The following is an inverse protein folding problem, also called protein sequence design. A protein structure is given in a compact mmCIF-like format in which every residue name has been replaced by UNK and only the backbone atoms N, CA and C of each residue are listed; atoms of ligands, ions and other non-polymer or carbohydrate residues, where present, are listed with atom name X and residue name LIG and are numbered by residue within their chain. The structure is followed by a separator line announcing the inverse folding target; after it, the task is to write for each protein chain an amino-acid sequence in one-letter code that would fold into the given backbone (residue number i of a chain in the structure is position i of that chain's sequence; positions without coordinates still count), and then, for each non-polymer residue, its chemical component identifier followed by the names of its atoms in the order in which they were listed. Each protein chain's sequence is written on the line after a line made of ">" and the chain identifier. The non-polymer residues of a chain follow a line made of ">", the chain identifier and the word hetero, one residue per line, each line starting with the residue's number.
data_IF_813766604129
#
_entry.id   IF_813766604129
#
_cell.length_a   1.000
_cell.length_b   1.000
_cell.length_c   1.000
_cell.angle_alpha   90.00
_cell.angle_beta   90.00
_cell.angle_gamma   90.00
#
_symmetry.space_group_name_H-M   'P 1'
#
loop_
_entity.id
_entity.type
_entity.pdbx_description
1 polymer ?
#
# COMPACT_ATOMS: atom_id res chain seq x y z
N UNK A 1 41.97 2.07 16.59
CA UNK A 1 40.91 2.87 17.02
C UNK A 1 38.97 3.37 16.16
N UNK A 2 38.76 2.22 15.25
CA UNK A 2 36.87 2.25 15.02
C UNK A 2 36.41 1.21 15.77
N UNK A 3 35.57 1.87 16.28
CA UNK A 3 34.70 0.77 18.00
C UNK A 3 33.64 -0.29 16.83
N UNK A 4 33.52 -1.13 17.52
CA UNK A 4 32.58 -2.42 17.79
C UNK A 4 31.00 -1.66 18.01
N UNK A 5 30.43 -0.80 16.88
CA UNK A 5 29.25 -0.94 16.96
C UNK A 5 28.29 -1.95 17.06
N UNK A 6 28.10 -3.01 18.37
CA UNK A 6 27.19 -4.04 18.45
C UNK A 6 25.98 -3.66 17.89
N UNK A 7 25.23 -4.42 17.27
CA UNK A 7 23.66 -4.43 16.88
C UNK A 7 22.51 -3.90 17.61
N UNK A 8 22.78 -4.12 19.15
CA UNK A 8 22.52 -3.11 20.43
C UNK A 8 22.86 -1.82 19.76
N UNK A 9 23.49 -1.16 19.17
CA UNK A 9 23.64 0.56 19.01
C UNK A 9 22.24 1.01 18.09
N UNK A 10 22.18 0.20 17.12
CA UNK A 10 21.05 0.25 16.00
C UNK A 10 19.49 -0.32 17.31
N UNK A 11 19.50 -0.93 17.67
CA UNK A 11 18.37 -1.42 18.57
C UNK A 11 17.48 -0.42 19.67
N UNK A 12 18.86 0.80 20.51
CA UNK A 12 18.18 1.74 21.15
C UNK A 12 17.62 2.72 20.12
N UNK A 13 17.40 2.96 18.88
CA UNK A 13 17.63 3.92 18.16
C UNK A 13 15.71 3.39 17.77
N UNK A 14 15.99 2.76 17.29
CA UNK A 14 14.60 1.95 16.77
C UNK A 14 13.56 1.65 17.71
N UNK A 15 13.53 1.79 18.95
CA UNK A 15 12.73 1.24 19.97
C UNK A 15 12.01 0.13 20.01
N UNK A 16 12.89 -0.72 20.18
CA UNK A 16 12.97 -2.14 20.34
C UNK A 16 12.36 -2.76 21.57
N UNK A 17 11.93 -3.51 21.63
CA UNK A 17 11.41 -4.15 23.25
C UNK A 17 12.15 -5.82 22.94
N UNK A 18 12.59 -5.70 24.71
CA UNK A 18 13.57 -7.65 24.47
C UNK A 18 12.63 -8.55 24.84
N UNK A 19 12.29 -9.31 23.84
CA UNK A 19 11.44 -10.44 25.00
C UNK A 19 12.38 -11.57 25.31
N UNK A 20 12.42 -11.98 26.55
CA UNK A 20 12.69 -13.68 26.90
C UNK A 20 11.63 -15.02 26.16
N UNK A 21 12.47 -15.55 25.06
CA UNK A 21 12.09 -16.88 24.61
C UNK A 21 11.96 -17.79 25.69
N UNK A 22 10.68 -18.26 26.11
CA UNK A 22 10.04 -19.66 26.73
C UNK A 22 10.16 -20.38 26.06
N UNK A 23 11.32 -21.12 25.83
CA UNK A 23 10.73 -22.30 25.52
C UNK A 23 12.34 -23.18 25.97
N UNK A 24 11.89 -24.34 26.26
CA UNK A 24 13.25 -25.09 26.63
C UNK A 24 14.54 -25.73 25.70
N UNK A 25 15.51 -25.80 26.05
CA UNK A 25 16.58 -26.02 25.80
C UNK A 25 17.33 -25.51 24.99
N UNK A 26 18.54 -24.72 25.77
CA UNK A 26 20.18 -24.81 25.08
C UNK A 26 20.49 -24.02 23.86
N UNK A 27 19.81 -22.86 23.61
CA UNK A 27 20.30 -21.79 23.04
C UNK A 27 19.60 -20.05 23.31
N UNK A 28 20.09 -19.34 23.98
CA UNK A 28 19.67 -18.21 24.53
C UNK A 28 20.30 -17.06 22.78
N UNK A 29 19.60 -17.43 22.00
CA UNK A 29 19.61 -16.05 20.90
C UNK A 29 18.59 -14.91 21.43
N UNK A 30 19.30 -13.94 21.61
CA UNK A 30 18.42 -12.70 22.35
C UNK A 30 17.67 -12.33 20.95
N UNK A 31 16.40 -12.27 20.68
CA UNK A 31 15.76 -11.67 19.56
C UNK A 31 14.72 -10.37 19.96
N UNK A 32 15.35 -9.76 18.54
CA UNK A 32 14.46 -8.03 18.66
C UNK A 32 13.60 -8.60 18.00
N UNK A 33 12.41 -7.66 18.93
CA UNK A 33 11.63 -7.23 18.12
C UNK A 33 11.05 -5.92 17.91
N UNK A 34 10.43 -5.05 17.24
CA UNK A 34 9.65 -3.90 16.54
C UNK A 34 8.90 -4.17 17.66
N UNK A 35 8.08 -2.67 18.45
CA UNK A 35 7.17 -2.59 18.99
C UNK A 35 5.63 -2.52 18.51
N UNK A 36 5.88 -2.12 17.32
CA UNK A 36 5.13 -2.20 16.65
C UNK A 36 5.02 -2.40 14.84
N UNK A 37 4.62 -3.12 14.55
CA UNK A 37 4.31 -3.78 12.46
C UNK A 37 4.43 -2.64 12.05
N UNK A 38 3.85 -1.62 12.09
CA UNK A 38 3.86 0.17 11.31
C UNK A 38 5.27 0.14 11.69
N UNK A 39 5.98 0.38 12.79
CA UNK A 39 7.61 0.70 12.18
C UNK A 39 8.33 -0.03 11.68
N UNK A 40 8.01 -1.30 11.79
CA UNK A 40 9.15 -2.50 11.10
C UNK A 40 8.75 -2.00 9.37
N UNK A 41 7.45 -1.88 9.23
CA UNK A 41 7.06 -2.47 7.91
C UNK A 41 7.55 -0.59 6.90
N UNK A 42 7.52 0.41 8.20
CA UNK A 42 8.16 1.87 7.60
C UNK A 42 9.23 1.40 7.32
N UNK A 43 10.32 1.53 8.12
CA UNK A 43 11.77 0.92 8.30
C UNK A 43 12.45 0.24 7.15
N UNK A 44 11.39 -1.00 6.86
CA UNK A 44 11.65 -2.04 5.58
C UNK A 44 11.59 -0.98 4.19
N UNK A 45 10.64 0.10 4.00
CA UNK A 45 10.08 0.65 3.14
C UNK A 45 11.16 1.49 2.88
N UNK A 46 12.05 2.48 4.08
CA UNK A 46 12.50 3.02 4.00
C UNK A 46 13.98 2.26 3.21
N UNK A 47 14.25 1.44 3.65
CA UNK A 47 15.69 0.77 3.56
C UNK A 47 15.44 0.16 2.12
N UNK A 48 14.45 -0.47 1.94
CA UNK A 48 14.15 -0.78 -0.23
C UNK A 48 14.13 1.01 -0.71
N UNK A 49 13.46 1.57 -0.16
CA UNK A 49 13.43 2.61 -0.97
C UNK A 49 15.14 3.69 -1.45
N UNK A 50 15.51 3.81 -0.11
CA UNK A 50 17.18 4.52 -0.10
C UNK A 50 17.90 2.86 -0.84
N UNK A 51 18.06 1.91 -0.59
CA UNK A 51 19.25 1.18 -1.39
C UNK A 51 18.67 1.14 -3.04
N UNK A 52 17.33 1.44 -3.42
CA UNK A 52 17.25 1.49 -4.89
C UNK A 52 17.47 2.61 -5.09
N UNK A 53 17.22 3.89 -4.35
CA UNK A 53 17.94 5.42 -5.23
C UNK A 53 19.48 5.21 -5.36
N UNK A 54 20.36 4.77 -4.27
CA UNK A 54 21.54 4.63 -4.49
C UNK A 54 22.59 3.79 -4.85
N UNK A 55 21.89 2.62 -5.33
CA UNK A 55 22.43 1.56 -5.77
C UNK A 55 22.35 0.76 -7.17
N UNK A 56 20.74 1.57 -7.66
CA UNK A 56 20.03 1.06 -8.54
C UNK A 56 19.19 -0.24 -7.87
N UNK A 57 19.36 -1.04 -6.85
CA UNK A 57 19.09 -2.18 -6.36
C UNK A 57 17.80 -2.51 -6.48
N UNK A 58 16.77 -3.30 -6.90
CA UNK A 58 15.37 -3.74 -6.08
C UNK A 58 15.41 -4.87 -5.65
N UNK A 59 15.22 -4.64 -3.87
CA UNK A 59 15.45 -5.52 -2.98
C UNK A 59 14.24 -6.57 -2.70
N UNK A 60 13.36 -6.28 -3.76
CA UNK A 60 12.06 -7.14 -3.89
C UNK A 60 12.00 -7.82 -4.75
N UNK A 61 13.14 -7.94 -5.71
CA UNK A 61 13.18 -8.82 -7.03
C UNK A 61 14.20 -10.01 -6.67
N UNK A 62 13.77 -11.55 -6.81
CA UNK A 62 14.95 -12.66 -6.91
C UNK A 62 15.24 -12.82 -7.65
N UNK A 63 15.18 -12.61 -9.30
CA UNK A 63 15.83 -13.30 -10.52
C UNK A 63 16.55 -11.99 -10.50
N UNK A 64 18.26 -12.88 -10.95
CA UNK A 64 18.99 -12.32 -11.62
C UNK A 64 19.23 -11.40 -12.98
N UNK A 65 17.76 -10.90 -13.64
CA UNK A 65 17.53 -10.66 -14.68
C UNK A 65 17.40 -8.73 -13.57
N UNK A 66 17.24 -8.44 -12.35
CA UNK A 66 17.38 -7.84 -11.53
C UNK A 66 18.67 -6.87 -11.67
N UNK A 67 19.92 -7.51 -12.50
CA UNK A 67 21.39 -7.30 -12.19
C UNK A 67 21.96 -6.75 -13.60
N UNK A 68 20.29 -6.28 -14.80
CA UNK A 68 20.66 -5.30 -15.93
C UNK A 68 20.53 -4.05 -15.32
N UNK A 69 21.48 -3.04 -14.82
CA UNK A 69 21.29 -1.69 -14.77
C UNK A 69 20.75 -0.87 -15.86
N UNK A 70 19.90 -1.19 -16.54
CA UNK A 70 19.25 -0.47 -17.85
C UNK A 70 18.42 0.33 -16.40
N UNK A 71 18.08 1.71 -17.08
CA UNK A 71 17.61 2.62 -16.69
C UNK A 71 16.46 2.71 -16.13
N UNK A 72 16.31 2.26 -14.99
CA UNK A 72 14.97 1.47 -13.93
C UNK A 72 14.54 2.39 -13.64
N UNK A 73 13.87 3.74 -13.45
CA UNK A 73 13.08 4.61 -12.75
C UNK A 73 12.30 3.95 -11.80
N UNK A 74 12.29 4.77 -10.47
CA UNK A 74 11.71 5.09 -9.44
C UNK A 74 9.97 4.23 -9.83
N UNK A 75 9.34 4.65 -10.16
CA UNK A 75 8.29 3.73 -10.96
C UNK A 75 8.23 2.24 -11.33
N UNK A 76 8.93 1.96 -11.43
CA UNK A 76 9.42 0.26 -11.83
C UNK A 76 9.45 -0.27 -10.28
N UNK A 77 10.71 0.22 -9.25
CA UNK A 77 10.10 -0.02 -8.29
C UNK A 77 9.12 -0.04 -7.83
N UNK A 78 8.06 0.76 -8.03
CA UNK A 78 6.74 1.14 -7.80
C UNK A 78 6.06 0.01 -8.05
N UNK A 79 6.11 0.06 -9.25
CA UNK A 79 5.22 -1.12 -10.09
C UNK A 79 5.21 -2.81 -9.72
N UNK A 80 6.93 -2.74 -9.65
CA UNK A 80 7.34 -4.39 -8.42
C UNK A 80 6.71 -4.42 -7.68
N UNK A 81 6.21 -3.70 -6.57
CA UNK A 81 6.18 -3.67 -4.98
C UNK A 81 4.51 -3.59 -4.94
N UNK A 82 3.85 -3.26 -5.87
CA UNK A 82 2.14 -3.33 -6.61
C UNK A 82 1.95 -4.61 -7.04
N UNK A 83 2.75 -5.64 -7.82
CA UNK A 83 2.48 -6.50 -8.19
C UNK A 83 2.67 -7.53 -7.04
N UNK A 84 3.72 -7.04 -6.26
CA UNK A 84 3.78 -8.17 -5.05
C UNK A 84 2.92 -7.93 -3.44
N UNK A 85 2.61 -7.17 -3.35
CA UNK A 85 1.50 -6.74 -2.67
C UNK A 85 0.12 -7.33 -3.07
N UNK A 86 -0.30 -7.26 -4.38
CA UNK A 86 -1.09 -7.88 -5.13
C UNK A 86 -1.37 -9.42 -5.07
N UNK A 87 0.24 -9.95 -5.32
CA UNK A 87 0.07 -11.17 -4.83
C UNK A 87 0.36 -12.17 -3.91
N UNK A 88 0.09 -11.08 -2.31
CA UNK A 88 0.42 -11.67 -1.27
C UNK A 88 -1.09 -11.65 -1.06
N UNK A 89 -1.35 -13.59 -0.08
CA UNK A 89 -2.45 -14.28 0.35
C UNK A 89 -3.17 -13.13 1.14
N UNK A 90 -2.61 -12.80 2.25
CA UNK A 90 -2.88 -12.10 3.32
C UNK A 90 -2.52 -10.43 3.64
N UNK A 91 -2.40 -9.57 2.41
CA UNK A 91 -2.14 -8.36 2.72
C UNK A 91 -0.81 -8.03 3.05
N UNK A 92 -0.02 -9.16 4.09
CA UNK A 92 0.90 -8.63 4.88
C UNK A 92 1.83 -7.27 4.21
N UNK A 93 2.12 -7.25 2.97
CA UNK A 93 2.81 -6.06 2.13
C UNK A 93 1.88 -4.74 1.89
N UNK A 94 1.05 -4.24 2.05
CA UNK A 94 -0.25 -3.46 1.92
C UNK A 94 0.60 -2.30 2.82
N UNK A 95 0.60 -2.25 4.20
CA UNK A 95 1.22 -1.09 4.62
C UNK A 95 2.90 -1.09 4.46
N UNK A 96 3.57 -2.07 4.13
CA UNK A 96 4.99 -1.71 3.34
C UNK A 96 5.23 -0.93 2.16
N UNK A 97 3.74 -1.27 1.49
CA UNK A 97 3.65 -0.87 -0.04
C UNK A 97 2.89 1.05 0.64
N UNK A 98 2.33 1.34 1.00
CA UNK A 98 1.89 2.26 1.03
C UNK A 98 2.95 3.17 1.90
N UNK A 99 3.66 3.05 2.85
CA UNK A 99 4.74 3.73 3.26
C UNK A 99 5.86 3.66 2.21
N UNK A 100 6.06 2.73 1.25
CA UNK A 100 7.58 2.74 0.20
C UNK A 100 6.53 4.27 -0.59
N UNK A 101 5.56 4.06 -1.50
CA UNK A 101 4.90 4.78 -1.91
C UNK A 101 4.72 6.23 -1.31
N UNK A 102 4.40 6.25 -0.06
CA UNK A 102 4.17 7.98 0.59
C UNK A 102 6.10 8.32 0.60
N UNK A 103 7.24 7.75 0.60
CA UNK A 103 8.10 8.07 0.65
C UNK A 103 8.75 8.78 -0.88
N UNK A 104 8.10 8.19 -1.83
CA UNK A 104 8.37 8.86 -3.48
C UNK A 104 7.64 10.29 -2.96
N UNK A 105 6.66 11.19 -1.95
CA UNK A 105 6.34 12.35 -1.99
C UNK A 105 7.25 13.85 -1.74
N UNK A 106 7.02 14.58 -2.67
CA UNK A 106 8.21 15.35 -2.53
C UNK A 106 8.27 16.33 -1.54
N UNK A 107 6.73 16.07 -0.50
CA UNK A 107 7.15 16.88 0.87
C UNK A 107 7.53 15.90 1.93
N UNK A 108 7.64 14.22 1.53
CA UNK A 108 8.28 13.21 2.52
C UNK A 108 9.66 13.83 2.24
N UNK A 109 10.22 13.28 1.09
CA UNK A 109 11.64 13.91 0.64
C UNK A 109 12.00 15.10 1.15
N UNK A 110 11.39 16.06 1.34
CA UNK A 110 11.91 17.36 1.76
C UNK A 110 12.21 17.29 3.22
N UNK A 111 11.60 16.23 4.09
CA UNK A 111 11.24 15.92 5.59
C UNK A 111 12.64 15.22 6.04
N UNK A 112 12.16 14.12 4.75
CA UNK A 112 13.65 13.22 5.00
C UNK A 112 14.93 13.57 4.09
N UNK A 113 15.37 15.02 4.09
CA UNK A 113 16.84 15.51 3.00
C UNK A 113 17.98 15.00 3.79
N UNK A 114 18.12 14.89 4.60
CA UNK A 114 19.29 14.56 5.74
C UNK A 114 19.36 12.83 5.37
N UNK A 115 18.59 12.45 5.09
CA UNK A 115 18.69 10.45 4.51
C UNK A 115 18.34 10.47 3.24
N UNK A 116 17.28 11.29 2.72
CA UNK A 116 17.16 11.17 0.90
C UNK A 116 17.49 11.88 -0.09
N UNK A 117 18.30 11.74 -0.74
CA UNK A 117 18.94 12.49 -1.80
C UNK A 117 17.58 13.37 -2.55
N UNK A 118 17.47 14.25 -3.01
CA UNK A 118 16.38 14.27 -4.16
C UNK A 118 17.02 14.14 -5.82
N UNK A 119 16.04 13.30 -5.85
CA UNK A 119 16.18 12.27 -7.04
C UNK A 119 15.25 13.20 -8.62
N UNK A 120 15.79 12.94 -9.41
CA UNK A 120 15.24 13.51 -10.89
C UNK A 120 13.72 13.18 -10.88
N UNK A 121 12.73 14.25 -11.74
CA UNK A 121 11.43 13.72 -12.47
C UNK A 121 10.62 13.15 -11.28
N UNK A 122 10.35 13.24 -9.87
CA UNK A 122 9.19 12.20 -8.94
C UNK A 122 7.92 12.68 -9.54
N UNK A 123 7.54 14.29 -9.61
CA UNK A 123 5.69 14.16 -10.63
C UNK A 123 5.74 13.23 -11.64
N UNK A 124 6.45 12.65 -12.54
CA UNK A 124 6.49 11.81 -13.56
C UNK A 124 6.33 10.47 -13.40
N UNK A 125 7.01 9.91 -12.28
CA UNK A 125 7.65 8.77 -11.78
C UNK A 125 6.09 8.53 -11.10
N UNK A 126 5.48 9.33 -10.44
CA UNK A 126 4.53 8.84 -9.22
C UNK A 126 2.80 9.12 -10.40
N UNK A 127 3.15 10.28 -11.22
CA UNK A 127 2.36 9.94 -12.36
C UNK A 127 2.26 8.33 -12.73
N UNK A 128 3.02 7.76 -13.62
CA UNK A 128 3.26 6.85 -14.35
C UNK A 128 2.59 5.34 -12.74
N UNK A 129 2.90 5.23 -11.89
CA UNK A 129 2.66 4.63 -10.70
C UNK A 129 1.21 5.10 -10.36
N UNK A 130 0.59 6.22 -10.14
CA UNK A 130 -0.76 6.08 -10.06
C UNK A 130 -1.67 5.73 -11.49
N UNK A 131 -1.29 5.77 -12.37
CA UNK A 131 -1.54 5.41 -13.46
C UNK A 131 -1.71 3.66 -13.76
N UNK A 132 -0.37 3.02 -13.28
CA UNK A 132 -0.45 1.37 -12.85
C UNK A 132 -1.64 0.99 -12.21
N UNK A 133 -1.65 1.98 -11.14
CA UNK A 133 -2.60 1.66 -9.85
C UNK A 133 -3.68 1.65 -10.37
N UNK A 134 -4.34 2.72 -10.86
CA UNK A 134 -5.74 2.82 -11.33
C UNK A 134 -5.91 1.30 -12.61
N UNK A 135 -4.95 1.13 -13.17
CA UNK A 135 -5.15 0.40 -14.42
C UNK A 135 -5.19 -1.34 -13.63
N UNK A 136 -4.75 -1.43 -12.31
CA UNK A 136 -4.52 -2.76 -11.34
C UNK A 136 -6.07 -2.60 -10.72
N UNK A 137 -6.60 -1.53 -10.21
CA UNK A 137 -8.12 -1.25 -9.65
C UNK A 137 -8.88 -1.76 -10.52
N UNK A 138 -9.04 -1.35 -12.23
CA UNK A 138 -10.05 -1.61 -12.73
C UNK A 138 -10.21 -3.22 -13.04
N UNK A 139 -9.07 -3.82 -12.95
CA UNK A 139 -8.93 -5.41 -13.47
C UNK A 139 -8.76 -6.37 -12.00
N UNK A 140 -8.69 -5.72 -10.59
CA UNK A 140 -8.40 -6.29 -9.72
C UNK A 140 -9.74 -7.16 -9.22
N UNK A 141 -10.26 -8.32 -8.88
CA UNK A 141 -11.85 -8.78 -8.17
C UNK A 141 -11.84 -8.76 -7.20
N UNK A 142 -10.79 -8.57 -6.20
CA UNK A 142 -10.72 -8.73 -5.20
C UNK A 142 -10.48 -7.35 -4.35
N UNK A 143 -11.88 -7.44 -3.64
CA UNK A 143 -12.26 -5.76 -2.86
C UNK A 143 -11.27 -5.63 -2.17
N UNK A 144 -11.07 -6.40 -0.71
CA UNK A 144 -9.59 -5.80 0.23
C UNK A 144 -8.37 -5.96 -0.72
N UNK A 145 -7.97 -6.29 -1.70
CA UNK A 145 -7.02 -5.75 -2.46
C UNK A 145 -7.02 -4.32 -3.24
N UNK A 146 -8.35 -3.85 -3.58
CA UNK A 146 -8.85 -2.75 -4.27
C UNK A 146 -9.03 -1.78 -3.18
N UNK A 147 -9.33 -1.96 -2.00
CA UNK A 147 -9.51 -1.07 -0.72
C UNK A 147 -7.74 -0.49 -0.60
N UNK A 148 -6.94 -1.48 -0.56
CA UNK A 148 -5.28 -1.22 -0.37
C UNK A 148 -4.97 -0.34 -1.12
N UNK A 149 -5.23 -0.75 -2.62
CA UNK A 149 -5.12 0.44 -3.74
C UNK A 149 -5.55 1.43 -3.74
N UNK A 150 -6.21 1.85 -3.49
CA UNK A 150 -7.25 3.01 -2.80
C UNK A 150 -6.44 3.86 -1.64
N UNK A 151 -6.29 3.03 -0.41
CA UNK A 151 -4.93 3.43 0.29
C UNK A 151 -3.61 3.94 -0.07
N UNK A 152 -3.31 3.06 -1.43
CA UNK A 152 -1.72 3.44 -2.25
C UNK A 152 -2.26 5.40 -3.23
N UNK A 153 -3.53 5.32 -3.82
CA UNK A 153 -3.52 6.40 -4.40
C UNK A 153 -3.33 7.42 -3.25
N UNK A 154 -3.69 7.29 -2.08
CA UNK A 154 -4.23 8.47 -1.10
C UNK A 154 -2.59 8.51 -0.72
N UNK A 155 -1.62 7.82 -0.38
CA UNK A 155 -0.63 8.16 0.17
C UNK A 155 0.74 8.90 -0.95
N UNK A 156 -0.01 8.78 -2.41
CA UNK A 156 0.58 9.67 -3.78
C UNK A 156 -0.21 11.03 -3.64
N UNK A 157 -1.13 11.44 -2.78
CA UNK A 157 -2.13 12.60 -3.36
C UNK A 157 -2.67 12.47 -4.50
N UNK A 158 -3.50 11.49 -5.10
CA UNK A 158 -4.07 11.28 -6.11
C UNK A 158 -5.67 10.62 -5.47
N UNK A 159 -6.55 11.35 -5.53
CA UNK A 159 -7.87 11.23 -4.92
C UNK A 159 -9.02 11.23 -6.24
N UNK A 160 -8.48 11.24 -7.58
CA UNK A 160 -9.63 11.33 -8.75
C UNK A 160 -10.73 10.46 -8.82
N UNK A 161 -10.71 9.60 -8.94
CA UNK A 161 -11.52 7.93 -8.81
C UNK A 161 -12.78 8.06 -7.68
N UNK A 162 -12.11 8.82 -6.65
CA UNK A 162 -12.82 9.31 -5.57
C UNK A 162 -13.71 10.24 -5.37
N UNK A 163 -12.80 11.25 -5.88
CA UNK A 163 -13.78 12.55 -6.21
C UNK A 163 -15.07 12.03 -7.63
N UNK A 164 -14.48 11.64 -8.79
CA UNK A 164 -14.87 11.41 -9.93
C UNK A 164 -16.83 10.63 -9.39
N UNK A 165 -16.86 9.43 -8.51
CA UNK A 165 -17.79 9.31 -8.16
C UNK A 165 -18.67 10.49 -6.93
N UNK A 166 -18.09 10.53 -5.90
CA UNK A 166 -18.65 11.28 -5.02
C UNK A 166 -19.33 12.72 -6.03
N UNK A 167 -19.14 13.34 -7.28
CA UNK A 167 -19.52 13.95 -7.63
C UNK A 167 -20.54 13.41 -8.90
N UNK A 168 -20.87 12.71 -8.90
CA UNK A 168 -21.62 11.75 -9.86
C UNK A 168 -23.05 11.26 -8.72
N UNK A 169 -22.38 10.94 -7.20
CA UNK A 169 -23.92 11.03 -6.59
C UNK A 169 -24.17 12.23 -5.95
N UNK A 170 -23.19 13.57 -5.47
CA UNK A 170 -23.91 15.25 -5.29
C UNK A 170 -24.38 15.61 -6.61
N UNK A 171 -24.31 15.19 -8.17
CA UNK A 171 -25.21 15.75 -9.10
C UNK A 171 -26.36 14.19 -9.26
N UNK A 172 -26.88 13.45 -8.33
CA UNK A 172 -28.12 12.93 -8.76
C UNK A 172 -27.87 11.80 -10.20
N UNK A 173 -26.94 11.47 -11.02
CA UNK A 173 -26.30 11.29 -12.08
C UNK A 173 -26.03 9.84 -12.03
N UNK A 174 -25.92 9.22 -10.96
CA UNK A 174 -25.36 7.88 -10.74
C UNK A 174 -26.59 7.22 -11.36
N UNK A 175 -26.02 6.59 -12.87
CA UNK A 175 -26.41 5.24 -13.51
C UNK A 175 -25.83 4.44 -12.62
N UNK A 176 -26.27 3.19 -11.71
CA UNK A 176 -25.21 2.26 -11.30
C UNK A 176 -24.86 1.11 -12.76
N UNK A 177 -25.32 0.77 -13.64
CA UNK A 177 -25.65 0.34 -15.16
C UNK A 177 -24.35 0.88 -15.80
N UNK A 178 -23.50 2.40 -15.83
CA UNK A 178 -22.33 2.91 -16.74
C UNK A 178 -21.55 2.84 -15.39
N UNK A 179 -21.58 2.17 -13.98
CA UNK A 179 -19.99 2.65 -13.22
C UNK A 179 -19.42 1.82 -13.84
N UNK A 180 -18.11 2.28 -13.83
CA UNK A 180 -16.99 1.06 -14.75
C UNK A 180 -16.24 0.29 -13.29
N UNK A 181 -15.69 -0.87 -13.59
CA UNK A 181 -15.25 -1.50 -11.67
C UNK A 181 -14.32 -0.66 -11.26
N UNK A 182 -13.60 0.09 -11.58
CA UNK A 182 -12.71 0.67 -10.82
C UNK A 182 -13.59 2.14 -10.01
N UNK A 183 -14.62 2.44 -10.55
CA UNK A 183 -15.93 3.10 -9.81
C UNK A 183 -16.42 2.63 -8.97
N UNK A 184 -16.90 1.20 -9.30
CA UNK A 184 -17.35 0.13 -7.96
C UNK A 184 -16.24 -0.28 -7.02
N UNK A 185 -15.25 -0.07 -7.29
CA UNK A 185 -14.23 -0.03 -6.60
C UNK A 185 -14.17 1.15 -5.50
N UNK A 186 -14.22 2.23 -6.42
CA UNK A 186 -14.29 3.61 -5.41
C UNK A 186 -15.10 3.98 -4.74
N UNK A 187 -16.60 3.31 -5.00
CA UNK A 187 -17.94 3.30 -4.01
C UNK A 187 -17.79 2.76 -2.44
N UNK A 188 -16.92 1.09 -2.84
CA UNK A 188 -16.90 0.48 -2.17
C UNK A 188 -15.55 0.82 -0.95
N UNK A 189 -14.81 1.63 -1.42
CA UNK A 189 -13.76 2.28 -0.24
C UNK A 189 -14.21 3.36 0.14
N UNK A 190 -15.17 4.69 -0.31
CA UNK A 190 -15.84 5.71 0.31
C UNK A 190 -16.82 5.24 1.08
N UNK A 191 -17.31 3.78 0.81
CA UNK A 191 -18.38 3.27 2.04
C UNK A 191 -17.79 2.74 3.45
N UNK A 192 -16.68 2.03 2.75
CA UNK A 192 -16.03 1.43 4.24
C UNK A 192 -14.85 2.67 5.10
N UNK A 193 -14.56 3.69 4.09
CA UNK A 193 -13.76 4.78 4.71
C UNK A 193 -14.78 5.98 5.19
N UNK A 194 -16.34 5.67 5.35
CA UNK A 194 -17.13 6.55 5.68
C UNK A 194 -17.08 6.64 7.15
N UNK A 195 -16.80 5.66 7.85
CA UNK A 195 -16.87 5.21 9.36
C UNK A 195 -18.41 5.29 10.49
N UNK A 196 -19.05 5.29 9.01
CA UNK A 196 -20.93 5.19 9.38
C UNK A 196 -21.14 3.61 9.06
N UNK A 197 -22.15 3.02 10.46
CA UNK A 197 -22.12 1.74 10.06
C UNK A 197 -23.80 2.46 9.11
N UNK A 198 -23.72 1.06 8.29
CA UNK A 198 -25.21 1.52 6.97
C UNK A 198 -25.71 0.19 7.38
N UNK A 199 -27.60 0.68 7.69
CA UNK A 199 -28.26 0.23 8.34
C UNK A 199 -28.60 -0.94 7.43
N UNK A 200 -28.93 -0.72 6.09
CA UNK A 200 -29.30 -1.45 5.30
C UNK A 200 -28.14 -1.39 3.97
N UNK A 201 -27.67 -2.47 3.70
CA UNK A 201 -26.98 -2.23 2.14
C UNK A 201 -27.17 -3.71 1.14
N UNK A 202 -28.01 -3.52 0.52
CA UNK A 202 -28.42 -4.64 -0.68
C UNK A 202 -27.39 -4.39 -1.75
N UNK A 203 -26.64 -5.24 -2.53
CA UNK A 203 -26.21 -4.89 -4.05
C UNK A 203 -27.13 -5.05 -5.03
N UNK A 204 -28.18 -6.54 -4.53
CA UNK A 204 -28.78 -6.53 -5.58
C UNK A 204 -29.75 -5.39 -5.80
N UNK A 205 -29.85 -4.35 -5.13
CA UNK A 205 -30.75 -3.37 -5.61
C UNK A 205 -30.09 -2.44 -6.72
N UNK A 206 -28.92 -2.52 -6.83
CA UNK A 206 -28.02 -1.43 -7.97
C UNK A 206 -27.41 -2.65 -8.56
N UNK A 207 -26.89 -3.62 -8.81
CA UNK A 207 -26.61 -4.44 -9.64
C UNK A 207 -27.06 -5.80 -9.60
N UNK A 208 -27.22 -6.65 -10.29
CA UNK A 208 -26.72 -8.48 -10.75
C UNK A 208 -25.77 -8.69 -11.03
N UNK A 209 -24.58 -7.97 -11.53
CA UNK A 209 -23.27 -9.06 -11.64
C UNK A 209 -22.77 -8.90 -10.64
N UNK A 210 -22.53 -10.04 -10.32
CA UNK A 210 -21.37 -10.93 -9.68
C UNK A 210 -20.27 -10.53 -9.20
N UNK A 211 -19.14 -9.59 -10.41
CA UNK A 211 -18.16 -9.38 -10.29
C UNK A 211 -18.37 -7.72 -9.55
N UNK A 212 -19.89 -7.44 -9.04
CA UNK A 212 -19.64 -5.81 -8.45
C UNK A 212 -20.41 -6.51 -7.49
N UNK A 213 -21.47 -7.62 -7.10
CA UNK A 213 -21.16 -8.00 -5.84
C UNK A 213 -19.81 -8.29 -4.98
N UNK A 214 -18.56 -8.80 -5.43
CA UNK A 214 -17.58 -9.16 -5.36
C UNK A 214 -16.74 -7.88 -4.38
N UNK A 215 -16.97 -6.93 -5.65
CA UNK A 215 -16.17 -5.47 -4.90
C UNK A 215 -17.12 -4.84 -3.69
N UNK A 216 -18.49 -5.75 -3.75
CA UNK A 216 -18.70 -4.80 -2.48
C UNK A 216 -19.14 -5.50 -1.19
N UNK A 217 -18.39 -6.49 -1.73
CA UNK A 217 -18.73 -7.59 -0.16
C UNK A 217 -18.04 -7.16 1.08
N UNK A 218 -17.11 -6.55 0.95
CA UNK A 218 -16.38 -5.86 2.17
C UNK A 218 -18.07 -4.87 3.10
N UNK A 219 -18.86 -4.25 2.28
CA UNK A 219 -19.73 -3.21 2.76
C UNK A 219 -21.07 -3.72 3.11
N UNK A 220 -21.20 -5.70 2.53
CA UNK A 220 -22.17 -5.81 3.06
C UNK A 220 -21.41 -6.57 4.19
N UNK A 221 -20.77 -6.90 4.38
CA UNK A 221 -20.17 -7.58 5.23
C UNK A 221 -20.25 -6.64 6.69
N UNK A 222 -20.27 -5.70 6.48
CA UNK A 222 -20.57 -4.73 7.97
C UNK A 222 -21.67 -3.70 7.91
N UNK A 223 -22.82 -4.16 6.96
CA UNK A 223 -24.01 -3.63 6.72
C UNK A 223 -25.27 -4.66 8.23
N UNK A 224 -25.91 -3.69 8.68
CA UNK A 224 -26.41 -4.51 9.94
C UNK A 224 -27.37 -5.62 9.18
N UNK A 225 -28.02 -5.19 8.37
CA UNK A 225 -29.10 -6.04 7.64
C UNK A 225 -28.82 -6.27 6.10
N UNK A 226 -27.73 -7.71 5.95
CA UNK A 226 -27.82 -8.21 4.96
C UNK A 226 -28.70 -9.26 4.61
N UNK A 227 -29.41 -9.60 3.60
CA UNK A 227 -30.18 -10.57 3.27
C UNK A 227 -29.70 -11.05 1.61
#
# INVERSE_FOLDING_TARGET
>A
MYGKYSATSYCYLARCSELPKRARGLYQNQVFCFIHLSVQEFLAALHVHLTFIKHGLNLMGQDESSKNPGICDLSFLHQWAVYKALESPNGHLDLFLRFLLGLSLQTNQTLLRGLLTQTGSISQTNQRTVQYIKKKISKNESAEKSINLFHCLNELNDRSLVEDIQQSLRSGRLSTDKLSPSHWSALAFILMSSGKVLDHFNPKDYSTDQRVIERMLPVIKVSIHSE
#
